data_IF_919857477665
#
_entry.id   IF_919857477665
#
_cell.length_a   1.000
_cell.length_b   1.000
_cell.length_c   1.000
_cell.angle_alpha   90.00
_cell.angle_beta   90.00
_cell.angle_gamma   90.00
#
_symmetry.space_group_name_H-M   'P 1'
#
loop_
_entity.id
_entity.type
_entity.pdbx_description
1 polymer ?
#
# COMPACT_ATOMS: atom_id res chain seq x y z
N UNK A 1 -8.94 4.10 10.08
CA UNK A 1 -8.50 2.89 9.73
C UNK A 1 -7.67 3.48 11.62
N UNK A 2 -7.67 2.15 11.42
CA UNK A 2 -6.68 1.98 12.75
C UNK A 2 -5.26 1.72 12.73
N UNK A 3 -4.44 2.06 13.95
CA UNK A 3 -3.07 1.57 13.80
C UNK A 3 -3.63 -0.08 14.83
N UNK A 4 -3.23 -1.19 14.43
CA UNK A 4 -3.31 -2.22 14.79
C UNK A 4 -1.98 -2.97 14.63
N UNK A 5 -1.99 -3.62 16.23
CA UNK A 5 -0.75 -4.74 16.80
C UNK A 5 -1.19 -6.15 16.18
N UNK A 6 -0.14 -6.51 15.19
CA UNK A 6 -0.12 -8.09 15.23
C UNK A 6 0.27 -8.60 15.84
N UNK A 7 0.94 -8.22 16.80
CA UNK A 7 1.22 -9.22 17.81
C UNK A 7 0.31 -9.16 19.24
N UNK A 8 -0.04 -8.21 19.98
CA UNK A 8 -1.26 -7.98 20.66
C UNK A 8 -2.31 -8.35 20.60
N UNK A 9 -2.76 -8.02 19.14
CA UNK A 9 -4.28 -8.52 18.22
C UNK A 9 -5.11 -7.19 19.07
N UNK A 10 -4.43 -6.12 18.88
CA UNK A 10 -5.17 -4.82 19.52
C UNK A 10 -5.21 -3.47 19.09
N UNK A 11 -6.12 -2.77 18.55
CA UNK A 11 -5.87 -1.54 17.78
C UNK A 11 -5.33 -0.42 19.16
N UNK A 12 -4.39 0.36 18.42
CA UNK A 12 -3.67 1.19 19.70
C UNK A 12 -3.96 3.03 19.17
N UNK A 13 -3.28 3.66 20.34
CA UNK A 13 -3.95 5.20 19.58
C UNK A 13 -2.41 5.42 19.75
N UNK A 14 -2.51 6.74 18.03
CA UNK A 14 -1.74 7.61 17.35
C UNK A 14 -0.58 7.83 18.81
N UNK A 15 -0.83 8.00 19.81
CA UNK A 15 0.10 8.32 20.82
C UNK A 15 0.93 7.34 21.43
N UNK A 16 0.42 5.52 21.07
CA UNK A 16 0.85 4.75 21.51
C UNK A 16 2.02 3.72 20.50
N UNK A 17 2.31 4.62 18.97
CA UNK A 17 3.01 4.20 18.10
C UNK A 17 4.36 5.31 17.87
N UNK A 18 5.27 4.69 18.09
CA UNK A 18 6.47 5.05 18.53
C UNK A 18 7.68 4.90 16.75
N UNK A 19 8.08 6.04 16.17
CA UNK A 19 8.65 5.62 14.92
C UNK A 19 10.14 5.59 14.79
N UNK A 20 10.67 4.68 14.62
CA UNK A 20 12.28 4.40 13.93
C UNK A 20 12.63 4.67 13.07
N UNK A 21 13.70 5.34 12.55
CA UNK A 21 14.33 5.35 11.15
C UNK A 21 15.06 4.19 10.95
N UNK A 22 14.58 3.24 9.60
CA UNK A 22 15.61 1.71 10.01
C UNK A 22 15.96 1.99 8.28
N UNK A 23 17.02 1.14 7.73
CA UNK A 23 17.33 0.63 6.74
C UNK A 23 16.12 -0.09 6.33
N UNK A 24 15.56 0.01 4.69
CA UNK A 24 14.72 -0.52 4.34
C UNK A 24 15.10 -1.05 2.43
N UNK A 25 14.19 -1.21 1.84
CA UNK A 25 14.16 -1.11 0.59
C UNK A 25 13.07 -0.52 -0.34
N UNK A 26 13.08 0.32 -1.54
CA UNK A 26 12.25 0.66 -2.25
C UNK A 26 12.43 -0.21 -3.00
N UNK A 27 11.39 -0.55 -3.49
CA UNK A 27 10.81 -1.87 -4.80
C UNK A 27 10.20 -1.18 -6.05
N UNK A 28 11.01 -1.70 -7.25
CA UNK A 28 10.43 -0.91 -8.62
C UNK A 28 9.64 -2.56 -8.81
N UNK A 29 8.44 -1.89 -9.56
CA UNK A 29 7.56 -3.22 -9.91
C UNK A 29 6.78 -2.61 -11.12
N UNK A 30 6.57 -3.52 -12.36
CA UNK A 30 5.64 -3.46 -13.92
C UNK A 30 4.76 -3.85 -13.20
N UNK A 31 3.79 -2.71 -13.97
CA UNK A 31 2.47 -3.31 -13.75
C UNK A 31 1.79 -3.57 -15.67
N UNK A 32 1.64 -4.63 -15.83
CA UNK A 32 0.98 -4.31 -17.51
C UNK A 32 -0.02 -3.58 -17.60
N UNK A 33 0.02 -2.85 -18.72
CA UNK A 33 -1.35 -2.11 -19.14
C UNK A 33 -2.07 -3.30 -19.71
N UNK A 34 -3.37 -3.30 -19.42
CA UNK A 34 -4.74 -4.25 -19.80
C UNK A 34 -4.85 -4.20 -21.65
N UNK A 35 -4.67 -5.04 -22.53
CA UNK A 35 -4.61 -4.69 -23.75
C UNK A 35 -3.61 -4.14 -24.62
N UNK A 36 -2.61 -4.08 -23.96
CA UNK A 36 -1.41 -3.08 -24.08
C UNK A 36 -0.40 -4.13 -24.99
N UNK A 37 0.60 -3.79 -25.66
CA UNK A 37 1.98 -4.62 -25.95
C UNK A 37 2.99 -5.04 -24.68
N UNK A 38 3.28 -6.02 -24.82
CA UNK A 38 4.17 -6.17 -23.51
C UNK A 38 5.08 -4.86 -23.12
N UNK A 39 5.44 -3.90 -23.59
CA UNK A 39 6.22 -2.38 -23.29
C UNK A 39 5.00 -1.84 -22.55
N UNK A 40 3.69 -1.88 -22.60
CA UNK A 40 2.97 -0.65 -22.17
C UNK A 40 2.60 -1.89 -20.93
N UNK A 41 3.60 -0.72 -19.93
CA UNK A 41 3.54 -1.10 -18.43
C UNK A 41 3.61 0.39 -18.13
N UNK A 42 3.41 0.74 -16.28
CA UNK A 42 3.95 1.21 -15.41
C UNK A 42 4.71 0.53 -14.74
N UNK A 43 5.64 1.76 -14.15
CA UNK A 43 6.53 1.34 -12.72
C UNK A 43 6.18 1.60 -11.88
N UNK A 44 5.74 1.29 -10.99
CA UNK A 44 5.67 1.47 -9.52
C UNK A 44 6.74 1.55 -8.59
N UNK A 45 6.94 2.34 -7.90
CA UNK A 45 8.01 2.35 -6.62
C UNK A 45 6.92 2.25 -5.01
N UNK A 46 7.22 1.64 -4.10
CA UNK A 46 7.13 0.95 -3.33
C UNK A 46 7.68 -0.01 -2.19
N UNK A 47 7.56 0.05 -1.08
CA UNK A 47 8.76 -0.30 0.02
C UNK A 47 8.00 -1.45 0.93
N UNK A 48 6.47 -1.71 0.21
CA UNK A 48 5.24 -2.22 0.92
C UNK A 48 4.84 -3.34 -0.57
N UNK A 49 6.34 -3.95 -0.99
CA UNK A 49 5.20 -4.81 -2.10
C UNK A 49 4.27 -5.75 -2.05
N UNK A 50 4.23 -6.48 -0.85
CA UNK A 50 3.63 -8.03 -0.06
C UNK A 50 1.95 -6.81 -0.45
N UNK A 51 1.44 -5.48 -0.08
CA UNK A 51 0.40 -5.34 -0.12
C UNK A 51 -0.48 -4.84 -1.68
N UNK A 52 0.16 -5.23 -2.71
CA UNK A 52 0.14 -5.12 -4.11
C UNK A 52 -1.01 -6.23 -4.51
N UNK A 53 -1.73 -7.29 -3.48
CA UNK A 53 -2.83 -7.68 -4.00
C UNK A 53 -3.97 -7.50 -3.12
N UNK A 54 -4.08 -6.01 -2.55
CA UNK A 54 -4.91 -5.21 -1.74
C UNK A 54 -5.05 -3.82 -3.27
N UNK A 55 -4.63 -3.59 -4.31
CA UNK A 55 -4.59 -2.59 -5.27
C UNK A 55 -5.65 -2.90 -5.81
N UNK A 56 -6.49 -0.88 -5.39
CA UNK A 56 -7.89 -0.99 -6.07
C UNK A 56 -7.42 0.01 -7.47
N UNK A 57 -6.76 0.79 -7.88
CA UNK A 57 -6.30 1.62 -8.44
C UNK A 57 -4.77 2.16 -8.26
N UNK A 58 -4.42 2.22 -9.52
CA UNK A 58 -3.15 2.87 -10.23
C UNK A 58 -3.33 4.26 -10.05
N UNK A 59 -2.40 5.41 -9.52
CA UNK A 59 -2.70 6.72 -9.09
C UNK A 59 -1.66 7.38 -10.47
N UNK A 60 -1.75 8.16 -11.40
CA UNK A 60 -0.71 8.90 -11.73
C UNK A 60 -0.76 10.59 -11.79
N UNK A 61 0.25 11.39 -11.81
CA UNK A 61 0.37 12.67 -11.52
C UNK A 61 -0.42 13.66 -13.16
N UNK A 62 -1.67 13.82 -13.36
CA UNK A 62 -2.13 14.84 -14.20
C UNK A 62 -0.92 15.36 -15.13
N UNK A 63 -0.20 15.84 -14.47
CA UNK A 63 0.95 16.34 -15.33
C UNK A 63 2.31 15.59 -15.66
N UNK A 64 2.25 14.47 -15.60
CA UNK A 64 3.09 13.15 -15.68
C UNK A 64 3.01 12.84 -17.42
N UNK A 65 3.27 13.47 -18.45
CA UNK A 65 3.04 13.11 -19.58
C UNK A 65 4.00 11.79 -20.13
N UNK A 66 4.75 11.02 -19.10
CA UNK A 66 5.07 9.90 -19.22
C UNK A 66 3.95 8.80 -19.32
N UNK A 67 2.98 9.27 -18.30
CA UNK A 67 2.24 8.17 -18.19
C UNK A 67 0.24 8.46 -18.33
N UNK A 68 0.63 9.79 -18.82
CA UNK A 68 -0.87 10.38 -19.39
C UNK A 68 -1.66 9.60 -20.37
N UNK A 69 -1.16 8.88 -20.94
CA UNK A 69 -1.52 8.25 -21.77
C UNK A 69 -2.36 6.87 -21.83
N UNK A 70 -1.89 6.49 -20.34
CA UNK A 70 -2.95 5.53 -19.53
C UNK A 70 -3.53 5.80 -19.01
N UNK A 71 -3.94 7.20 -18.49
CA UNK A 71 -5.26 7.05 -17.68
C UNK A 71 -6.73 6.67 -18.20
N UNK A 72 -7.48 6.47 -17.98
CA UNK A 72 -8.67 5.25 -18.01
C UNK A 72 -8.33 4.02 -18.92
N UNK A 73 -7.28 3.65 -18.95
CA UNK A 73 -6.94 1.87 -18.94
C UNK A 73 -6.97 1.55 -18.00
N UNK A 74 -6.81 0.31 -17.91
CA UNK A 74 -6.70 -1.09 -16.88
C UNK A 74 -5.38 -1.07 -16.39
N UNK A 75 -4.60 -1.47 -15.71
CA UNK A 75 -3.17 -2.25 -15.02
C UNK A 75 -3.68 -3.40 -14.66
N UNK A 76 -2.90 -4.43 -14.72
CA UNK A 76 -2.66 -6.29 -14.83
C UNK A 76 -2.21 -5.58 -13.28
N UNK A 77 -2.69 -6.27 -11.98
CA UNK A 77 -1.79 -6.17 -10.60
C UNK A 77 -0.98 -7.52 -11.00
N UNK A 78 0.41 -7.34 -10.91
CA UNK A 78 1.28 -8.43 -10.58
C UNK A 78 0.91 -9.67 -9.69
N UNK A 79 0.90 -10.86 -10.06
CA UNK A 79 0.60 -12.40 -9.52
C UNK A 79 -0.53 -12.53 -8.80
N UNK A 80 -1.58 -11.77 -9.51
CA UNK A 80 -3.14 -12.20 -9.17
C UNK A 80 -3.84 -12.70 -10.34
N UNK A 81 -3.34 -13.63 -11.31
CA UNK A 81 -4.02 -14.17 -12.00
C UNK A 81 -4.92 -13.31 -12.80
N UNK A 82 -4.58 -12.20 -13.14
CA UNK A 82 -5.14 -11.20 -14.48
C UNK A 82 -5.99 -10.11 -13.30
N UNK A 83 -5.58 -9.66 -12.18
CA UNK A 83 -6.83 -8.75 -11.74
C UNK A 83 -6.29 -7.46 -12.12
N UNK A 84 -7.54 -7.06 -13.08
CA UNK A 84 -7.69 -5.45 -12.97
C UNK A 84 -7.62 -4.27 -12.31
N UNK A 85 -6.98 -3.19 -12.33
CA UNK A 85 -7.07 -2.29 -11.78
C UNK A 85 -7.12 -0.94 -12.46
N UNK A 86 -8.44 -0.13 -12.20
CA UNK A 86 -8.26 1.38 -13.62
C UNK A 86 -7.02 2.00 -13.03
N UNK A 87 -6.30 2.78 -13.94
CA UNK A 87 -5.51 4.16 -13.83
C UNK A 87 -6.17 4.95 -13.79
N UNK A 88 -6.10 5.88 -13.16
CA UNK A 88 -6.38 7.46 -12.90
C UNK A 88 -5.71 8.16 -12.32
N UNK A 89 -5.95 9.75 -12.57
CA UNK A 89 -4.83 10.35 -12.53
C UNK A 89 -5.23 11.65 -11.15
N UNK A 90 -4.33 11.45 -10.35
CA UNK A 90 -4.68 12.17 -9.02
C UNK A 90 -3.30 13.24 -8.95
N UNK A 91 -3.49 14.24 -8.37
CA UNK A 91 -2.34 15.96 -8.11
C UNK A 91 -1.69 15.48 -6.77
N UNK A 92 -2.94 14.44 -5.88
CA UNK A 92 -1.72 13.67 -4.62
C UNK A 92 -0.38 13.45 -5.03
N UNK A 93 -0.53 12.42 -6.26
CA UNK A 93 0.77 11.98 -6.73
C UNK A 93 1.90 12.71 -6.98
N UNK A 94 3.27 12.15 -6.22
CA UNK A 94 3.93 13.35 -6.37
C UNK A 94 5.09 12.68 -7.96
N UNK A 95 5.03 13.28 -8.68
CA UNK A 95 5.55 12.96 -10.34
C UNK A 95 7.45 12.49 -10.04
N UNK A 96 8.14 13.52 -9.04
CA UNK A 96 9.28 13.39 -9.11
C UNK A 96 9.69 12.51 -7.77
N UNK A 97 8.66 11.72 -7.06
CA UNK A 97 8.74 10.39 -5.79
C UNK A 97 8.86 8.93 -6.96
N UNK A 98 10.13 8.39 -6.67
CA UNK A 98 10.31 7.28 -7.03
C UNK A 98 10.03 7.00 -8.94
N UNK A 99 9.13 6.98 -9.15
CA UNK A 99 8.69 7.03 -10.68
C UNK A 99 7.63 7.97 -10.93
N UNK A 100 6.70 8.34 -10.28
CA UNK A 100 5.23 9.03 -10.50
C UNK A 100 4.18 8.28 -10.37
N UNK A 101 3.95 7.33 -10.59
CA UNK A 101 3.39 6.09 -10.26
C UNK A 101 2.89 5.25 -9.09
N UNK A 102 1.96 6.01 -8.39
CA UNK A 102 1.48 5.00 -6.79
C UNK A 102 0.18 4.13 -7.16
N UNK A 103 0.49 3.03 -5.89
CA UNK A 103 -0.40 1.90 -6.25
C UNK A 103 -1.64 2.58 -5.35
N UNK A 104 -2.92 2.14 -5.07
CA UNK A 104 -3.53 2.24 -4.47
C UNK A 104 -4.08 1.35 -3.67
N UNK A 105 -3.64 0.64 -2.08
CA UNK A 105 -4.38 0.32 -1.34
C UNK A 105 -4.76 0.39 0.05
N UNK A 106 -5.82 0.36 -0.38
CA UNK A 106 -6.89 1.22 0.91
C UNK A 106 -6.79 0.76 2.13
N UNK A 107 -6.90 -0.75 2.10
CA UNK A 107 -6.78 -2.08 3.33
C UNK A 107 -5.09 -1.54 4.19
N UNK A 108 -4.06 -0.53 3.80
CA UNK A 108 -3.23 -0.87 4.31
C UNK A 108 -1.93 0.70 4.38
N UNK A 109 -2.73 1.63 3.91
CA UNK A 109 -2.30 2.56 3.88
C UNK A 109 -3.55 3.84 4.16
N UNK A 110 -2.86 4.89 5.34
CA UNK A 110 -4.08 5.74 5.53
C UNK A 110 -4.59 6.95 4.49
N UNK A 111 -3.33 7.63 3.54
CA UNK A 111 -3.94 8.01 2.51
C UNK A 111 -4.28 7.64 0.88
N UNK A 112 -4.43 6.49 1.31
CA UNK A 112 -5.29 5.47 0.16
C UNK A 112 -6.34 5.16 0.66
N UNK A 113 -6.58 4.74 1.72
CA UNK A 113 -7.78 4.72 2.55
C UNK A 113 -8.84 6.09 2.21
N UNK A 114 -8.18 7.20 2.99
CA UNK A 114 -8.79 8.34 2.38
C UNK A 114 -9.33 9.06 1.31
N UNK A 115 -8.01 8.55 0.54
CA UNK A 115 -8.61 8.93 -1.49
C UNK A 115 -9.70 7.99 -1.85
N UNK A 116 -9.60 6.46 -1.62
CA UNK A 116 -10.48 5.41 -1.81
C UNK A 116 -11.82 5.81 -1.14
N UNK A 117 -12.19 6.56 -0.39
CA UNK A 117 -13.46 7.09 0.26
C UNK A 117 -13.60 7.57 -0.52
N UNK A 118 -13.11 9.03 -0.98
CA UNK A 118 -13.25 10.17 -1.85
C UNK A 118 -13.61 9.70 -3.25
N UNK A 119 -12.69 8.90 -3.67
CA UNK A 119 -13.13 8.60 -4.87
C UNK A 119 -14.39 7.16 -5.22
N UNK A 120 -14.85 6.68 -4.36
CA UNK A 120 -15.79 5.67 -4.07
C UNK A 120 -15.04 4.13 -4.61
N UNK A 121 -13.69 4.28 -4.63
CA UNK A 121 -13.15 2.84 -4.58
C UNK A 121 -13.29 2.03 -3.54
N UNK A 122 -12.88 0.39 -3.88
CA UNK A 122 -13.52 -0.34 -3.00
C UNK A 122 -12.18 -0.41 -2.15
N UNK A 123 -12.30 -0.57 -1.33
CA UNK A 123 -11.65 -1.44 0.25
C UNK A 123 -11.21 -2.83 0.65
N UNK A 124 -9.77 -3.11 0.17
CA UNK A 124 -9.64 -4.86 0.04
C UNK A 124 -8.29 -4.73 0.96
N UNK A 125 -8.56 -5.13 2.28
CA UNK A 125 -8.20 -5.75 2.96
C UNK A 125 -6.99 -7.40 2.47
N UNK A 126 -5.85 -7.63 2.97
CA UNK A 126 -4.88 -8.58 2.18
C UNK A 126 -4.15 -9.45 3.19
N UNK A 127 -4.22 -8.77 4.41
CA UNK A 127 -3.74 -9.39 6.12
C UNK A 127 -4.67 -9.63 6.91
N UNK A 128 -4.60 -10.88 7.88
CA UNK A 128 -5.13 -11.00 9.04
C UNK A 128 -4.45 -10.24 9.66
N UNK A 129 -5.81 -10.43 10.94
CA UNK A 129 -5.22 -9.43 12.03
C UNK A 129 -3.53 -10.04 12.73
N UNK A 130 -3.35 -11.45 12.64
CA UNK A 130 -1.55 -11.58 12.93
C UNK A 130 -0.29 -11.10 11.72
N UNK A 131 -0.79 -10.29 10.97
CA UNK A 131 -0.16 -10.24 10.08
C UNK A 131 0.08 -11.25 9.15
N UNK A 132 -0.43 -12.01 8.34
CA UNK A 132 -0.63 -13.12 7.58
C UNK A 132 -1.09 -12.91 6.59
N UNK A 133 -0.66 -12.71 5.69
CA UNK A 133 -1.39 -12.69 4.13
C UNK A 133 -2.84 -13.46 3.99
N UNK A 134 -3.80 -13.33 3.67
CA UNK A 134 -5.56 -13.82 3.63
C UNK A 134 -5.57 -14.20 2.20
N UNK A 135 -6.84 -15.12 1.96
CA UNK A 135 -7.13 -15.63 0.91
C UNK A 135 -6.65 -14.44 -0.73
N UNK A 136 -7.43 -13.10 -0.42
CA UNK A 136 -7.16 -12.18 -1.42
C UNK A 136 -5.38 -12.31 -1.46
N UNK A 137 -4.56 -12.75 -1.27
CA UNK A 137 -2.99 -13.10 -1.61
C UNK A 137 -3.13 -14.58 -2.68
N UNK A 138 -3.91 -15.00 -2.83
CA UNK A 138 -4.02 -16.37 -4.11
C UNK A 138 -2.94 -17.32 -3.11
N UNK A 139 -1.94 -17.51 -3.95
CA UNK A 139 -0.81 -18.37 -3.51
C UNK A 139 0.04 -18.00 -2.34
N UNK A 140 -0.22 -16.44 -1.75
CA UNK A 140 0.88 -16.53 -0.79
C UNK A 140 0.10 -16.11 0.38
N UNK A 141 -1.40 -16.63 0.71
CA UNK A 141 -2.18 -17.26 1.14
C UNK A 141 -1.69 -17.57 2.77
N UNK A 142 -1.74 -17.38 4.04
CA UNK A 142 -1.10 -17.84 5.18
C UNK A 142 0.57 -17.31 5.80
N UNK A 143 1.04 -17.29 4.15
CA UNK A 143 2.68 -16.52 4.42
C UNK A 143 2.69 -15.21 5.59
N UNK A 144 3.28 -15.03 6.82
CA UNK A 144 3.74 -13.88 7.10
C UNK A 144 4.09 -12.64 5.94
N UNK A 145 4.03 -11.50 6.62
CA UNK A 145 3.98 -10.51 5.33
C UNK A 145 5.37 -9.85 4.93
N UNK A 146 6.23 -10.41 5.71
CA UNK A 146 7.59 -10.03 5.53
C UNK A 146 7.80 -11.61 4.54
N UNK A 147 8.24 -12.88 4.90
CA UNK A 147 8.16 -13.78 3.91
C UNK A 147 7.19 -13.78 3.18
N UNK A 148 6.49 -13.42 3.04
CA UNK A 148 5.50 -12.98 1.34
C UNK A 148 6.29 -11.94 0.98
N UNK A 149 6.72 -10.64 1.39
CA UNK A 149 7.87 -9.68 0.34
C UNK A 149 9.38 -10.38 0.00
N UNK A 150 9.70 -11.40 0.33
CA UNK A 150 10.36 -11.96 0.16
C UNK A 150 10.09 -12.92 -1.24
N UNK A 151 9.17 -13.41 -0.71
CA UNK A 151 8.86 -14.58 -1.73
C UNK A 151 8.73 -14.34 -3.04
N UNK A 152 7.40 -13.27 -3.28
CA UNK A 152 6.96 -12.34 -4.03
C UNK A 152 7.82 -12.04 -4.49
N UNK A 153 9.09 -11.33 -4.41
CA UNK A 153 10.25 -10.39 -4.87
C UNK A 153 10.60 -11.15 -5.98
N UNK A 154 10.75 -12.69 -5.53
CA UNK A 154 11.37 -13.77 -6.03
C UNK A 154 10.63 -13.64 -7.22
N UNK A 155 9.50 -14.26 -7.06
CA UNK A 155 8.04 -14.19 -8.14
C UNK A 155 8.48 -13.27 -8.97
N UNK A 156 8.83 -12.20 -9.28
CA UNK A 156 8.19 -11.27 -9.85
C UNK A 156 9.85 -10.78 -10.49
N UNK A 157 10.85 -11.63 -9.95
CA UNK A 157 11.99 -11.37 -10.74
C UNK A 157 12.32 -12.76 -11.81
N UNK A 158 11.29 -13.83 -11.42
CA UNK A 158 11.48 -15.17 -12.53
C UNK A 158 10.24 -14.50 -13.43
N UNK A 159 9.45 -13.46 -13.22
CA UNK A 159 8.58 -13.35 -14.06
C UNK A 159 8.89 -11.83 -14.49
N UNK A 160 10.14 -11.47 -14.77
CA UNK A 160 10.84 -9.77 -15.28
C UNK A 160 9.70 -8.79 -15.45
N UNK A 161 9.13 -9.18 -13.57
CA UNK A 161 8.52 -7.69 -13.75
C UNK A 161 9.04 -6.83 -12.16
N UNK A 162 9.65 -8.08 -11.83
CA UNK A 162 10.51 -6.45 -11.00
C UNK A 162 11.63 -5.90 -11.81
N UNK A 163 11.58 -4.59 -11.87
CA UNK A 163 13.06 -3.55 -12.37
C UNK A 163 14.05 -3.69 -11.14
N UNK A 164 13.44 -3.01 -10.08
CA UNK A 164 15.37 -3.08 -9.49
C UNK A 164 14.96 -2.84 -7.75
N UNK A 165 15.80 -3.20 -7.32
CA UNK A 165 15.71 -2.40 -5.65
C UNK A 165 16.47 -1.30 -5.32
N UNK A 166 16.35 -0.46 -4.70
CA UNK A 166 17.29 0.10 -3.82
C UNK A 166 17.25 0.83 -2.42
N UNK A 167 18.11 0.80 -1.63
CA UNK A 167 18.41 1.13 -0.70
C UNK A 167 17.53 2.48 -0.37
N UNK A 168 16.63 2.35 0.80
CA UNK A 168 15.71 3.56 1.50
C UNK A 168 15.83 3.62 2.98
N UNK A 169 16.06 4.57 3.34
CA UNK A 169 15.34 4.49 4.81
C UNK A 169 14.16 4.85 5.19
N UNK A 170 13.45 4.00 6.17
CA UNK A 170 11.94 4.02 6.11
C UNK A 170 12.00 4.42 7.75
N UNK A 171 10.41 5.22 8.08
CA UNK A 171 10.58 5.56 9.41
C UNK A 171 8.95 4.33 9.32
N UNK A 172 9.82 3.94 10.41
CA UNK A 172 8.61 2.41 10.93
C UNK A 172 7.94 2.53 11.95
N UNK A 173 6.40 2.67 11.84
CA UNK A 173 5.55 2.56 12.89
C UNK A 173 5.81 1.17 13.80
N UNK A 174 6.06 1.14 15.12
CA UNK A 174 6.68 0.22 16.00
C UNK A 174 5.46 0.63 17.28
N UNK A 175 4.99 -0.46 17.86
CA UNK A 175 4.27 -0.48 19.29
C UNK A 175 4.89 -0.17 20.19
N UNK A 176 4.32 0.95 21.50
CA UNK A 176 5.30 1.20 22.06
C UNK A 176 5.65 0.15 23.30
N UNK A 177 4.63 -1.03 23.39
CA UNK A 177 4.26 -1.68 24.32
C UNK A 177 4.87 -3.20 23.88
N UNK A 178 4.77 -3.85 22.72
CA UNK A 178 5.28 -4.96 21.87
C UNK A 178 6.74 -5.01 21.40
N UNK A 179 6.81 -3.67 20.83
CA UNK A 179 7.67 -3.23 19.54
C UNK A 179 7.73 -4.04 18.26
N UNK A 180 6.73 -4.73 18.25
CA UNK A 180 6.25 -4.79 16.72
C UNK A 180 5.82 -3.53 15.90
N UNK A 181 5.91 -4.19 14.51
CA UNK A 181 5.94 -2.85 13.26
C UNK A 181 4.21 -3.33 13.42
N UNK A 182 3.57 -1.59 13.72
CA UNK A 182 2.22 -1.81 13.38
C UNK A 182 1.42 -1.48 12.20
N UNK A 183 0.63 -2.35 12.06
CA UNK A 183 -0.01 -2.25 10.75
C UNK A 183 -1.69 -1.24 10.64
N UNK A 184 -1.61 -0.59 9.50
CA UNK A 184 -2.95 -0.01 8.91
C UNK A 184 -4.00 -0.56 8.69
N UNK A 185 -5.15 -0.68 9.81
CA UNK A 185 -6.03 -1.98 9.40
C UNK A 185 -7.40 -1.32 9.53
N UNK A 186 -8.44 -1.79 8.29
CA UNK A 186 -9.20 -0.81 8.19
C UNK A 186 -10.68 -1.93 9.24
N UNK A 187 -11.20 -1.41 10.77
CA UNK A 187 -11.78 -1.99 11.34
C UNK A 187 -12.66 -0.90 11.82
N UNK A 188 -13.75 -1.59 12.75
CA UNK A 188 -15.32 -0.68 13.23
C UNK A 188 -14.27 -0.44 14.82
N UNK A 189 -14.40 0.45 14.92
CA UNK A 189 -13.52 1.06 16.49
C UNK A 189 -14.65 1.95 17.12
N UNK A 190 -14.45 2.33 18.41
CA UNK A 190 -15.06 3.74 18.72
C UNK A 190 -14.01 4.76 18.64
N UNK A 191 -14.39 5.59 17.97
CA UNK A 191 -13.47 7.02 18.05
C UNK A 191 -14.35 8.44 18.84
N UNK A 192 -13.50 8.92 19.64
CA UNK A 192 -14.15 10.26 20.02
C UNK A 192 -13.63 11.71 19.23
N UNK A 193 -14.06 12.20 18.94
CA UNK A 193 -14.63 13.75 18.16
C UNK A 193 -13.73 14.46 19.04
N UNK A 194 -12.15 14.63 18.97
CA UNK A 194 -11.39 15.64 19.98
C UNK A 194 -11.14 16.65 19.48
N UNK A 195 -11.76 17.30 18.58
CA UNK A 195 -11.59 19.02 18.58
C UNK A 195 -12.51 20.01 19.25
N UNK A 196 -13.82 19.29 19.49
CA UNK A 196 -14.79 20.53 20.55
C UNK A 196 -13.66 20.04 21.88
N UNK A 197 -13.39 19.12 22.54
CA UNK A 197 -12.79 18.90 23.27
C UNK A 197 -10.98 19.54 23.51
N UNK A 198 -10.64 19.74 22.61
CA UNK A 198 -9.12 20.26 22.94
C UNK A 198 -9.70 22.06 22.72
N UNK A 199 -10.48 22.33 22.15
CA UNK A 199 -10.69 23.78 22.16
C UNK A 199 -11.15 23.99 23.45
N UNK A 200 -11.78 23.56 24.49
CA UNK A 200 -12.15 24.20 25.20
C UNK A 200 -11.29 23.72 26.68
N UNK A 201 -9.77 23.18 26.32
CA UNK A 201 -9.09 22.44 27.26
C UNK A 201 -7.49 23.86 26.81
N UNK A 202 -7.66 24.59 25.67
CA UNK A 202 -6.59 25.27 25.14
C UNK A 202 -7.16 26.79 26.14
N UNK A 203 -8.36 27.26 26.51
CA UNK A 203 -8.70 28.25 26.99
C UNK A 203 -8.74 28.07 28.62
#
# INVERSE_FOLDING_TARGET
MVNWSPKLQTAVSDLEVEYSEEPGTLYYIKYRVAGGSRSDFLTIATTRPETLFGDVAIAVHPQDERYSKYVGKMAIVPMTYGRHVPIISDKYVDKDFGTGVLKISPGHDHNDYVLARKLGLPILNVMNKDGTLNEVAGLYCGLDRFEARKKLWSDLEETDLAVKMERHSLRVPRSQRGGEVIEPLVSKQWFVTMQPLAEKALL
#
